data_IF_246273305479
#
_entry.id   IF_246273305479
#
_cell.length_a   1.000
_cell.length_b   1.000
_cell.length_c   1.000
_cell.angle_alpha   90.00
_cell.angle_beta   90.00
_cell.angle_gamma   90.00
#
_symmetry.space_group_name_H-M   'P 1'
#
loop_
_entity.id
_entity.type
_entity.pdbx_description
1 polymer ?
#
# COMPACT_ATOMS: atom_id res chain seq x y z
N UNK A 1 -6.68 4.97 -20.98
CA UNK A 1 -6.31 4.91 -19.47
C UNK A 1 -7.52 5.11 -18.42
N UNK A 2 -7.63 4.75 -17.52
CA UNK A 2 -8.87 5.38 -16.97
C UNK A 2 -8.71 6.70 -16.08
N UNK A 3 -10.15 7.29 -16.28
CA UNK A 3 -9.29 8.94 -15.91
C UNK A 3 -9.34 8.64 -13.98
N UNK A 4 -8.80 9.86 -13.53
CA UNK A 4 -8.89 9.90 -11.95
C UNK A 4 -9.97 10.01 -11.66
N UNK A 5 -10.74 9.42 -10.31
CA UNK A 5 -11.84 9.80 -9.73
C UNK A 5 -11.48 10.54 -8.47
N UNK A 6 -11.34 12.06 -8.88
CA UNK A 6 -11.40 12.23 -7.71
C UNK A 6 -12.30 13.35 -7.39
N UNK A 7 -12.75 13.50 -5.93
CA UNK A 7 -13.48 14.28 -5.63
C UNK A 7 -13.29 15.78 -4.91
N UNK A 8 -14.02 16.61 -4.80
CA UNK A 8 -14.10 18.31 -4.90
C UNK A 8 -14.55 18.20 -3.37
N UNK A 9 -13.56 18.78 -2.60
CA UNK A 9 -14.01 19.16 -1.28
C UNK A 9 -13.97 20.82 -0.87
N UNK A 10 -15.04 20.97 -0.82
CA UNK A 10 -15.08 22.69 -0.67
C UNK A 10 -16.36 23.66 -0.25
N UNK A 11 -16.49 24.73 0.29
CA UNK A 11 -17.67 25.12 0.54
C UNK A 11 -18.55 26.23 -0.61
N UNK A 12 -17.61 26.23 -1.39
CA UNK A 12 -17.78 27.55 -2.48
C UNK A 12 -17.87 26.80 -3.82
N UNK A 13 -18.82 26.89 -4.52
CA UNK A 13 -18.61 26.67 -6.37
C UNK A 13 -17.26 27.96 -6.89
N UNK A 14 -17.19 29.15 -6.02
CA UNK A 14 -15.84 29.62 -6.97
C UNK A 14 -14.56 29.31 -7.15
N UNK A 15 -14.45 28.72 -6.25
CA UNK A 15 -12.71 27.98 -6.28
C UNK A 15 -12.69 27.16 -7.68
N UNK A 16 -13.60 25.86 -7.12
CA UNK A 16 -14.29 24.89 -8.50
C UNK A 16 -13.99 25.57 -9.62
N UNK A 17 -14.78 26.61 -9.83
CA UNK A 17 -15.03 27.36 -11.25
C UNK A 17 -13.78 28.07 -11.50
N UNK A 18 -13.17 28.32 -10.63
CA UNK A 18 -11.79 29.18 -10.94
C UNK A 18 -10.71 27.81 -11.34
N UNK A 19 -10.56 26.71 -11.16
CA UNK A 19 -10.10 25.44 -11.38
C UNK A 19 -10.46 24.83 -12.59
N UNK A 20 -11.94 24.85 -12.93
CA UNK A 20 -12.44 24.09 -14.01
C UNK A 20 -11.87 25.11 -15.40
N UNK A 21 -12.06 26.54 -15.06
CA UNK A 21 -11.99 27.83 -16.01
C UNK A 21 -10.16 27.38 -16.41
N UNK A 22 -9.69 27.21 -15.59
CA UNK A 22 -7.70 26.84 -15.62
C UNK A 22 -8.05 25.80 -16.27
N UNK A 23 -8.32 24.98 -16.95
CA UNK A 23 -8.84 23.54 -17.54
C UNK A 23 -8.41 22.76 -16.98
N UNK A 24 -8.61 22.34 -15.56
CA UNK A 24 -8.39 21.09 -14.88
C UNK A 24 -9.55 20.41 -14.84
N UNK A 25 -8.99 19.34 -14.87
CA UNK A 25 -10.04 18.08 -14.86
C UNK A 25 -10.97 18.01 -14.03
N UNK A 26 -12.49 18.03 -14.51
CA UNK A 26 -13.87 17.37 -13.50
C UNK A 26 -13.58 16.57 -12.76
N UNK A 27 -13.98 17.14 -11.67
CA UNK A 27 -13.72 16.19 -10.32
C UNK A 27 -15.39 15.06 -10.78
N UNK A 28 -15.07 13.56 -10.31
CA UNK A 28 -16.39 12.73 -10.80
C UNK A 28 -17.09 12.69 -9.22
N UNK A 29 -17.36 13.62 -8.11
CA UNK A 29 -18.07 13.77 -7.61
C UNK A 29 -17.44 15.57 -6.14
N UNK A 30 -18.25 15.81 -6.00
CA UNK A 30 -18.50 16.99 -5.10
C UNK A 30 -18.99 16.78 -3.51
N UNK A 31 -18.37 17.45 -2.91
CA UNK A 31 -18.24 17.02 -1.48
C UNK A 31 -18.78 18.68 -0.74
N UNK A 32 -19.86 18.82 -0.13
CA UNK A 32 -19.42 20.17 0.65
C UNK A 32 -20.25 21.66 -0.04
N UNK A 33 -20.91 21.64 -1.31
CA UNK A 33 -22.09 22.04 -1.28
C UNK A 33 -22.82 21.69 -2.24
N UNK A 34 -24.41 22.32 -2.00
CA UNK A 34 -25.11 21.61 -3.73
C UNK A 34 -24.54 22.02 -4.59
N UNK A 35 -24.94 21.19 -5.56
CA UNK A 35 -24.21 21.55 -7.00
C UNK A 35 -25.35 21.14 -8.11
N UNK A 36 -26.40 22.15 -8.65
CA UNK A 36 -27.49 21.83 -9.35
C UNK A 36 -27.01 21.89 -10.92
N UNK A 37 -25.85 21.93 -11.16
CA UNK A 37 -25.10 21.97 -12.32
C UNK A 37 -25.29 20.33 -12.81
N UNK A 38 -24.90 20.39 -14.04
CA UNK A 38 -25.20 18.60 -14.31
C UNK A 38 -23.15 18.46 -14.69
N UNK A 39 -22.49 19.28 -14.13
CA UNK A 39 -20.89 19.14 -14.19
C UNK A 39 -20.15 17.80 -13.04
N UNK A 40 -21.55 17.59 -11.90
CA UNK A 40 -20.97 16.58 -11.15
C UNK A 40 -21.84 15.74 -9.75
N UNK A 41 -22.10 14.81 -9.50
CA UNK A 41 -22.53 14.64 -8.56
C UNK A 41 -22.29 15.31 -6.67
N UNK A 42 -23.54 15.88 -6.80
CA UNK A 42 -23.11 16.18 -5.02
C UNK A 42 -23.13 14.37 -3.85
N UNK A 43 -22.51 14.76 -3.00
CA UNK A 43 -22.11 13.38 -2.38
C UNK A 43 -22.06 14.22 -0.84
N UNK A 44 -22.57 13.45 0.67
CA UNK A 44 -22.14 13.88 1.66
C UNK A 44 -20.70 13.67 1.66
N UNK A 45 -20.10 13.84 2.80
CA UNK A 45 -18.67 13.47 3.51
C UNK A 45 -18.66 12.05 4.25
N UNK A 46 -20.00 11.73 4.49
CA UNK A 46 -19.89 9.94 5.09
C UNK A 46 -20.20 9.16 3.94
N UNK A 47 -20.40 10.05 2.98
CA UNK A 47 -21.02 8.75 1.59
C UNK A 47 -19.37 8.89 1.13
N UNK A 48 -18.71 9.63 1.20
CA UNK A 48 -17.47 9.50 0.43
C UNK A 48 -16.18 8.60 1.61
N UNK A 49 -16.36 8.57 3.04
CA UNK A 49 -15.89 7.93 3.68
C UNK A 49 -16.27 6.44 4.31
N UNK A 50 -17.27 5.94 3.42
CA UNK A 50 -18.43 5.15 3.58
C UNK A 50 -17.46 4.23 2.00
N UNK A 51 -17.20 5.10 0.92
CA UNK A 51 -17.33 4.78 -0.16
C UNK A 51 -16.15 5.06 -0.96
N UNK A 52 -14.78 5.22 -0.30
CA UNK A 52 -13.30 5.84 -0.34
C UNK A 52 -12.81 4.82 -1.23
N UNK A 53 -13.05 3.57 -1.78
CA UNK A 53 -13.06 2.74 -2.70
C UNK A 53 -12.91 3.23 -3.99
N UNK A 54 -14.33 3.89 -3.98
CA UNK A 54 -14.92 4.18 -5.58
C UNK A 54 -13.77 5.24 -6.10
N UNK A 55 -13.39 5.95 -4.74
CA UNK A 55 -12.53 7.16 -5.85
C UNK A 55 -11.04 6.71 -5.26
N UNK A 56 -9.90 8.07 -6.63
CA UNK A 56 -8.69 8.09 -6.21
C UNK A 56 -8.00 8.73 -5.48
N UNK A 57 -8.62 9.62 -4.93
CA UNK A 57 -8.50 11.18 -3.88
C UNK A 57 -9.26 11.85 -3.91
N UNK A 58 -8.58 13.34 -3.34
CA UNK A 58 -9.45 14.38 -2.79
C UNK A 58 -8.54 15.95 -2.92
N UNK A 59 -9.13 16.55 -3.70
CA UNK A 59 -8.82 17.70 -4.09
C UNK A 59 -9.63 18.38 -2.83
N UNK A 60 -9.26 19.49 -1.91
CA UNK A 60 -9.11 20.12 -1.02
C UNK A 60 -9.12 21.67 -1.29
N UNK A 61 -10.05 22.43 -1.51
CA UNK A 61 -10.30 23.59 -1.70
C UNK A 61 -9.99 24.54 -0.37
N UNK A 62 -9.63 25.50 -0.77
CA UNK A 62 -9.20 26.79 0.08
C UNK A 62 -10.20 26.97 1.16
N UNK A 63 -11.53 26.85 0.92
CA UNK A 63 -12.50 27.21 1.99
C UNK A 63 -13.11 25.60 2.65
N UNK A 64 -12.43 24.72 2.44
CA UNK A 64 -12.99 23.37 3.23
C UNK A 64 -12.80 23.72 5.16
N UNK A 65 -13.57 22.49 5.37
CA UNK A 65 -13.57 22.15 7.01
C UNK A 65 -12.55 21.83 7.20
N UNK A 66 -11.64 21.92 8.15
CA UNK A 66 -10.22 21.73 8.79
C UNK A 66 -10.34 20.41 9.34
N UNK A 67 -11.80 19.88 10.09
CA UNK A 67 -12.01 18.60 10.63
C UNK A 67 -12.05 17.53 9.82
N UNK A 68 -11.95 17.84 8.82
CA UNK A 68 -11.83 16.85 7.40
C UNK A 68 -10.73 16.32 6.86
N UNK A 69 -9.16 16.48 7.71
CA UNK A 69 -8.35 16.44 7.68
C UNK A 69 -8.34 14.86 8.64
N UNK A 70 -8.54 15.58 9.61
CA UNK A 70 -8.45 13.74 10.29
C UNK A 70 -9.24 12.86 10.36
N UNK A 71 -10.44 12.86 9.51
CA UNK A 71 -11.11 12.10 9.20
C UNK A 71 -10.33 11.23 7.79
N UNK A 72 -10.04 12.42 6.84
CA UNK A 72 -9.33 11.88 5.46
C UNK A 72 -7.89 10.60 5.79
N UNK A 73 -6.82 11.51 7.08
CA UNK A 73 -5.89 10.64 7.58
C UNK A 73 -6.26 8.76 8.18
N UNK A 74 -7.41 9.13 8.03
CA UNK A 74 -7.52 7.62 8.46
C UNK A 74 -8.55 6.47 7.28
N UNK A 75 -8.15 7.56 6.21
CA UNK A 75 -8.76 6.89 4.54
C UNK A 75 -7.78 6.41 3.94
N UNK A 76 -7.52 5.56 2.86
CA UNK A 76 -6.76 5.37 1.58
C UNK A 76 -6.79 5.89 0.65
N UNK A 77 -7.41 7.41 0.75
CA UNK A 77 -7.81 8.82 -0.10
C UNK A 77 -6.45 9.33 -0.69
N UNK A 78 -5.42 9.53 -1.38
CA UNK A 78 -4.59 10.34 -1.82
C UNK A 78 -5.49 11.82 -1.51
N UNK A 79 -4.67 12.87 -1.05
CA UNK A 79 -5.28 14.08 -0.16
C UNK A 79 -4.58 15.19 -1.06
N UNK A 80 -4.89 16.26 -2.11
CA UNK A 80 -4.13 17.48 -2.33
C UNK A 80 -4.99 18.85 -2.23
N UNK A 81 -4.15 19.69 -2.22
CA UNK A 81 -4.59 20.85 -1.16
C UNK A 81 -4.84 21.82 -2.77
N UNK A 82 -5.63 22.47 -2.47
CA UNK A 82 -5.65 24.16 -4.38
C UNK A 82 -5.41 24.98 -3.42
N UNK A 83 -3.82 25.85 -3.65
CA UNK A 83 -3.82 26.89 -2.92
C UNK A 83 -4.55 28.28 -2.92
N UNK A 84 -4.71 28.72 -1.94
CA UNK A 84 -5.50 29.96 -2.09
C UNK A 84 -5.13 31.20 -3.30
N UNK A 85 -3.94 31.30 -3.79
CA UNK A 85 -3.36 31.88 -4.64
C UNK A 85 -3.28 30.99 -5.80
N UNK A 86 -3.92 30.16 -6.13
CA UNK A 86 -4.10 29.44 -7.54
C UNK A 86 -4.23 29.91 -8.53
N UNK A 87 -5.29 31.06 -8.50
CA UNK A 87 -5.73 32.01 -9.66
C UNK A 87 -4.17 32.84 -10.03
N UNK A 88 -4.12 33.15 -9.17
CA UNK A 88 -2.25 34.41 -9.35
C UNK A 88 -1.44 33.29 -9.70
N UNK A 89 -0.85 32.11 -9.33
CA UNK A 89 0.15 30.89 -9.86
C UNK A 89 -0.53 30.77 -11.11
N UNK A 90 -0.91 30.17 -11.25
CA UNK A 90 -2.12 30.17 -12.32
C UNK A 90 -1.75 30.75 -13.91
N UNK A 91 -1.89 32.30 -13.27
CA UNK A 91 -1.41 33.15 -14.30
C UNK A 91 -0.12 33.70 -14.43
N UNK A 92 0.23 33.80 -13.56
CA UNK A 92 2.04 33.87 -13.26
C UNK A 92 2.91 32.63 -13.87
N UNK A 93 1.98 31.41 -14.03
CA UNK A 93 2.68 30.62 -14.73
C UNK A 93 2.67 30.83 -16.40
N UNK A 94 2.11 31.74 -17.08
CA UNK A 94 1.48 31.63 -18.25
C UNK A 94 0.88 30.76 -19.23
N UNK A 95 0.26 29.79 -18.03
CA UNK A 95 -0.63 28.71 -18.24
C UNK A 95 0.16 27.62 -18.72
N UNK A 96 1.44 27.52 -18.56
CA UNK A 96 2.71 26.50 -19.41
C UNK A 96 2.47 25.63 -18.36
N UNK A 97 2.61 25.64 -17.17
CA UNK A 97 2.05 24.54 -16.32
C UNK A 97 0.08 24.18 -15.88
N UNK A 98 0.45 22.45 -16.25
CA UNK A 98 -1.35 22.50 -15.59
C UNK A 98 -1.77 22.83 -14.63
N UNK A 99 -2.96 22.65 -14.39
CA UNK A 99 -4.21 23.36 -13.05
C UNK A 99 -2.97 22.00 -11.96
N UNK A 100 -3.40 20.90 -12.01
CA UNK A 100 -2.90 19.63 -11.86
C UNK A 100 -1.34 19.66 -10.89
N UNK A 101 -0.57 20.54 -11.61
CA UNK A 101 0.97 20.59 -11.34
C UNK A 101 0.89 21.46 -10.33
N UNK A 102 -0.17 22.52 -10.13
CA UNK A 102 0.00 23.86 -8.85
C UNK A 102 -0.81 22.78 -7.48
N UNK A 103 -1.48 21.89 -7.85
CA UNK A 103 -1.68 21.09 -6.78
C UNK A 103 -0.44 20.95 -5.66
N UNK A 104 -0.76 21.40 -4.61
CA UNK A 104 -0.13 21.12 -3.61
C UNK A 104 -0.48 19.46 -2.82
N UNK A 105 0.63 18.21 -2.64
CA UNK A 105 0.11 16.88 -2.38
C UNK A 105 0.39 16.84 -0.97
N UNK A 106 -0.44 16.34 0.07
CA UNK A 106 -0.89 16.53 1.60
C UNK A 106 -0.32 15.01 1.73
N UNK A 107 -1.54 14.20 1.48
CA UNK A 107 -1.28 12.42 1.93
C UNK A 107 -1.47 11.91 0.45
N UNK A 108 0.15 11.86 -0.33
CA UNK A 108 0.24 11.26 -1.84
C UNK A 108 0.75 10.31 -1.99
N UNK A 109 0.98 9.57 -2.71
CA UNK A 109 2.01 8.46 -3.10
C UNK A 109 2.59 8.80 -4.18
N UNK A 110 4.15 9.16 -4.39
CA UNK A 110 4.71 9.10 -6.05
C UNK A 110 4.61 8.64 -6.81
N UNK A 111 4.26 7.14 -6.50
CA UNK A 111 3.34 6.03 -7.13
C UNK A 111 1.93 6.28 -7.95
N UNK A 112 1.47 7.86 -7.89
CA UNK A 112 0.71 8.43 -8.77
C UNK A 112 0.95 8.67 -9.79
N UNK A 113 2.09 8.84 -10.17
CA UNK A 113 3.08 9.25 -11.20
C UNK A 113 2.74 7.58 -12.05
N UNK A 114 1.41 7.88 -13.05
CA UNK A 114 1.46 6.31 -14.04
C UNK A 114 2.23 6.14 -14.62
N UNK A 115 3.32 6.75 -15.39
CA UNK A 115 4.39 6.09 -15.78
C UNK A 115 5.81 5.21 -14.84
N UNK A 116 5.94 5.84 -13.85
CA UNK A 116 6.53 4.93 -12.85
C UNK A 116 5.92 3.63 -11.96
N UNK A 117 4.30 3.89 -12.22
CA UNK A 117 3.44 2.51 -11.44
C UNK A 117 3.70 1.59 -12.72
N UNK A 118 3.96 1.69 -13.92
CA UNK A 118 3.69 1.09 -15.02
C UNK A 118 5.16 0.25 -15.19
N UNK A 119 6.01 1.04 -15.10
CA UNK A 119 7.57 0.66 -15.25
C UNK A 119 8.06 -0.40 -13.99
N UNK A 120 7.31 -0.26 -12.58
CA UNK A 120 7.33 -0.94 -11.28
C UNK A 120 6.21 -2.19 -11.41
N UNK A 121 5.35 -2.11 -11.88
CA UNK A 121 4.48 -3.54 -12.25
C UNK A 121 5.55 -4.58 -13.13
N UNK A 122 5.90 -3.53 -14.35
CA UNK A 122 6.37 -4.50 -15.40
C UNK A 122 7.60 -5.39 -14.96
N UNK A 123 8.44 -4.74 -13.83
CA UNK A 123 9.82 -5.06 -13.50
C UNK A 123 9.66 -5.93 -12.11
N UNK A 124 8.41 -5.74 -11.15
CA UNK A 124 7.75 -6.64 -10.53
C UNK A 124 7.46 -8.06 -10.70
N UNK A 125 6.75 -7.98 -11.87
CA UNK A 125 6.00 -9.06 -13.15
C UNK A 125 7.36 -9.92 -13.33
N UNK A 126 8.42 -9.61 -14.03
CA UNK A 126 9.32 -9.70 -14.65
C UNK A 126 10.48 -10.46 -14.14
N UNK A 127 10.76 -10.13 -12.68
CA UNK A 127 11.87 -10.15 -11.83
C UNK A 127 10.83 -11.48 -11.01
N UNK A 128 9.77 -11.95 -10.77
CA UNK A 128 9.14 -12.52 -10.09
C UNK A 128 8.86 -14.21 -10.92
N UNK A 129 8.48 -13.76 -12.28
CA UNK A 129 8.55 -14.68 -13.10
C UNK A 129 10.15 -15.45 -13.06
N UNK A 130 11.44 -14.98 -13.40
CA UNK A 130 12.56 -15.14 -13.06
C UNK A 130 12.99 -16.17 -12.23
N UNK A 131 12.64 -15.47 -11.19
CA UNK A 131 12.91 -16.26 -9.53
C UNK A 131 12.14 -17.32 -9.46
N UNK A 132 10.58 -17.14 -10.13
CA UNK A 132 10.18 -18.36 -9.85
C UNK A 132 10.78 -19.69 -10.66
N UNK A 133 10.83 -19.38 -11.72
CA UNK A 133 11.73 -20.27 -12.82
C UNK A 133 13.08 -20.79 -12.16
N UNK A 134 13.69 -20.23 -12.06
CA UNK A 134 14.94 -20.26 -11.18
C UNK A 134 15.09 -21.03 -10.20
N UNK A 135 14.17 -20.82 -8.69
CA UNK A 135 13.47 -21.48 -7.36
C UNK A 135 12.42 -22.44 -8.08
N UNK A 136 12.48 -22.70 -8.71
CA UNK A 136 11.23 -24.00 -9.40
C UNK A 136 11.66 -25.45 -8.23
N UNK A 137 13.06 -25.78 -8.68
CA UNK A 137 13.10 -26.98 -8.07
C UNK A 137 13.77 -27.17 -6.51
N UNK A 138 13.64 -25.26 -5.94
CA UNK A 138 14.02 -25.47 -4.52
C UNK A 138 12.56 -25.33 -3.67
N UNK A 139 11.02 -24.68 -4.81
CA UNK A 139 10.25 -25.14 -4.07
C UNK A 139 9.46 -26.62 -4.06
N UNK A 140 10.01 -27.06 -5.19
CA UNK A 140 9.36 -28.64 -4.96
C UNK A 140 10.05 -29.46 -4.03
N UNK A 141 11.55 -29.15 -3.87
CA UNK A 141 11.96 -30.03 -2.56
C UNK A 141 11.57 -29.14 -1.06
N UNK A 142 11.10 -27.96 -0.96
CA UNK A 142 10.56 -27.86 0.13
C UNK A 142 9.49 -28.18 0.36
N UNK A 143 8.34 -28.50 -0.75
CA UNK A 143 7.04 -29.04 -1.06
C UNK A 143 7.22 -30.47 -0.46
N UNK A 144 8.15 -30.91 -1.00
CA UNK A 144 8.14 -31.82 -0.35
C UNK A 144 8.69 -32.97 1.02
N UNK A 145 9.90 -32.17 1.19
CA UNK A 145 9.68 -31.99 2.55
C UNK A 145 9.11 -31.61 3.63
N UNK A 146 7.90 -30.71 3.24
CA UNK A 146 6.33 -30.38 3.56
C UNK A 146 5.79 -31.09 3.94
N UNK A 147 5.31 -32.23 2.94
CA UNK A 147 4.91 -33.09 2.90
C UNK A 147 4.96 -34.68 3.74
N UNK A 148 6.50 -35.07 3.43
CA UNK A 148 6.94 -35.54 4.70
C UNK A 148 7.07 -35.58 6.17
N UNK A 149 7.17 -34.25 6.48
CA UNK A 149 7.19 -34.00 7.68
C UNK A 149 5.65 -33.81 8.39
N UNK A 150 5.41 -33.65 8.06
CA UNK A 150 3.55 -33.58 9.01
C UNK A 150 2.33 -33.80 7.82
N UNK A 151 1.19 -34.12 8.47
CA UNK A 151 0.32 -34.42 7.51
C UNK A 151 -0.19 -33.24 7.21
N UNK A 152 -1.42 -33.00 6.22
CA UNK A 152 -2.29 -31.67 5.51
C UNK A 152 -1.47 -30.92 4.33
N UNK A 153 -1.88 -29.81 4.45
CA UNK A 153 -1.68 -29.20 3.07
C UNK A 153 -0.45 -28.41 3.11
N UNK A 154 0.63 -28.35 1.28
CA UNK A 154 1.80 -27.89 2.05
C UNK A 154 1.82 -26.45 1.78
N UNK A 155 0.85 -25.68 1.32
CA UNK A 155 0.57 -23.92 1.78
C UNK A 155 -0.31 -23.68 2.86
N UNK A 156 0.22 -23.17 3.35
CA UNK A 156 -0.87 -21.90 4.12
C UNK A 156 -0.99 -20.76 3.26
N UNK A 157 -2.36 -20.43 4.01
CA UNK A 157 -3.13 -19.32 3.01
C UNK A 157 -3.61 -18.42 4.28
N UNK A 158 -3.79 -17.09 4.27
CA UNK A 158 -4.35 -16.21 4.95
C UNK A 158 -4.47 -14.45 4.20
N UNK A 159 -5.52 -14.18 5.07
CA UNK A 159 -5.65 -13.03 4.52
C UNK A 159 -5.11 -11.92 5.09
N UNK A 160 -4.75 -11.36 4.30
CA UNK A 160 -4.24 -9.59 4.53
C UNK A 160 -4.63 -8.25 3.96
N UNK A 161 -4.50 -7.54 4.22
CA UNK A 161 -4.73 -6.13 3.37
C UNK A 161 -3.24 -5.78 2.83
N UNK A 162 -4.06 -5.34 1.55
CA UNK A 162 -3.50 -4.89 0.39
C UNK A 162 -3.86 -3.05 -0.07
N UNK A 163 -3.37 -3.25 -1.20
CA UNK A 163 -3.76 -1.52 -1.73
C UNK A 163 -5.09 -1.38 -1.53
N UNK A 164 -5.19 0.12 -1.16
CA UNK A 164 -6.62 0.66 -0.65
C UNK A 164 -7.39 -0.08 0.37
N UNK A 165 -6.62 -0.65 1.16
CA UNK A 165 -7.43 -1.58 2.40
C UNK A 165 -7.92 -2.64 1.83
N UNK A 166 -7.77 -3.43 0.43
CA UNK A 166 -8.59 -4.43 0.42
C UNK A 166 -7.82 -5.97 0.41
N UNK A 167 -8.77 -6.67 0.79
CA UNK A 167 -8.10 -7.72 1.30
C UNK A 167 -7.59 -9.03 0.08
N UNK A 168 -6.34 -9.41 0.53
CA UNK A 168 -6.09 -10.42 -0.52
C UNK A 168 -5.71 -11.89 0.42
N UNK A 169 -5.47 -12.32 -0.74
CA UNK A 169 -5.28 -14.18 -0.27
C UNK A 169 -3.28 -14.70 -0.12
N UNK A 170 -2.89 -14.22 0.65
CA UNK A 170 -1.24 -14.09 0.73
C UNK A 170 -1.02 -16.01 1.03
N UNK A 171 -0.62 -16.27 0.46
CA UNK A 171 0.32 -17.74 0.17
C UNK A 171 1.96 -17.74 0.96
N UNK A 172 1.82 -19.25 1.27
CA UNK A 172 3.28 -19.27 2.14
C UNK A 172 3.17 -20.69 2.97
N UNK A 173 4.44 -21.58 2.08
CA UNK A 173 4.67 -22.42 3.38
C UNK A 173 4.23 -22.90 4.50
N UNK A 174 3.44 -23.79 4.55
CA UNK A 174 2.97 -24.48 6.12
C UNK A 174 4.24 -24.44 6.93
N UNK A 175 4.11 -23.85 8.10
CA UNK A 175 5.78 -23.76 9.06
C UNK A 175 5.36 -24.33 10.02
N UNK A 176 3.49 -24.54 10.71
CA UNK A 176 2.86 -24.83 12.03
C UNK A 176 1.70 -26.04 11.39
N UNK A 177 1.63 -26.67 12.65
CA UNK A 177 0.50 -27.82 12.54
C UNK A 177 -0.60 -27.15 12.18
N UNK A 178 -1.31 -28.02 11.70
CA UNK A 178 -2.99 -27.45 11.28
C UNK A 178 -3.69 -26.59 12.32
N UNK A 179 -4.37 -25.79 12.69
CA UNK A 179 -4.94 -25.22 13.46
C UNK A 179 -4.26 -24.66 14.46
N UNK A 180 -2.82 -24.35 14.26
CA UNK A 180 -1.93 -23.63 15.53
C UNK A 180 -2.14 -22.34 15.32
N UNK A 181 -2.67 -21.78 14.29
CA UNK A 181 -3.46 -20.09 14.25
C UNK A 181 -4.60 -19.77 14.51
N UNK A 182 -5.36 -20.62 15.27
CA UNK A 182 -6.82 -20.53 16.41
C UNK A 182 -6.54 -19.37 16.99
N UNK A 183 -5.41 -18.79 17.62
CA UNK A 183 -5.79 -17.50 18.80
C UNK A 183 -5.01 -16.63 17.86
N UNK A 184 -5.66 -15.03 17.93
CA UNK A 184 -5.27 -14.04 17.42
C UNK A 184 -4.77 -13.36 18.17
N UNK A 185 -3.42 -13.63 18.59
CA UNK A 185 -2.34 -12.80 19.16
C UNK A 185 -1.09 -11.96 17.84
N UNK A 186 -1.40 -10.82 18.31
CA UNK A 186 -0.14 -10.08 17.53
C UNK A 186 1.19 -10.01 18.92
N UNK A 187 1.81 -10.25 17.63
CA UNK A 187 3.70 -10.59 17.83
C UNK A 187 3.83 -12.17 18.40
N UNK A 188 4.60 -12.45 19.31
CA UNK A 188 4.91 -14.00 19.93
C UNK A 188 4.77 -15.07 18.71
N UNK A 189 5.38 -14.56 17.33
CA UNK A 189 6.09 -15.12 16.18
C UNK A 189 7.03 -16.37 16.77
N UNK A 190 7.45 -16.53 17.51
CA UNK A 190 8.78 -17.36 18.40
C UNK A 190 8.19 -18.26 19.24
N UNK A 191 6.95 -18.17 20.00
CA UNK A 191 6.46 -19.18 21.37
C UNK A 191 5.51 -19.96 20.39
N UNK A 192 5.47 -19.99 19.12
CA UNK A 192 4.26 -20.56 18.32
C UNK A 192 5.50 -22.42 17.76
N UNK A 193 4.25 -23.24 18.21
CA UNK A 193 4.93 -24.57 18.11
C UNK A 193 5.49 -24.71 16.58
N UNK A 194 6.45 -25.57 15.78
CA UNK A 194 6.93 -24.80 14.39
C UNK A 194 8.04 -26.76 14.36
N UNK A 195 7.57 -27.43 13.19
CA UNK A 195 8.06 -28.31 12.66
C UNK A 195 10.23 -28.27 12.79
N UNK A 196 10.78 -29.09 13.04
CA UNK A 196 12.24 -29.05 12.37
C UNK A 196 11.94 -28.43 11.50
N UNK A 197 11.32 -28.63 10.24
CA UNK A 197 11.49 -28.56 8.61
C UNK A 197 11.13 -26.58 8.64
N UNK A 198 9.99 -26.76 9.61
CA UNK A 198 9.54 -25.12 9.33
C UNK A 198 10.16 -24.24 10.30
N UNK A 199 11.07 -24.45 11.26
CA UNK A 199 12.02 -23.71 11.37
C UNK A 199 13.37 -23.57 10.81
N UNK A 200 13.58 -24.42 10.15
CA UNK A 200 14.60 -24.20 8.81
C UNK A 200 14.36 -23.07 8.07
N UNK A 201 13.25 -23.20 7.47
CA UNK A 201 12.02 -22.56 6.11
C UNK A 201 11.74 -21.31 6.93
N UNK A 202 11.41 -20.95 7.73
CA UNK A 202 11.69 -19.28 8.66
C UNK A 202 13.00 -18.89 8.95
N UNK A 203 14.11 -19.82 9.65
CA UNK A 203 15.19 -19.35 9.38
C UNK A 203 16.08 -18.52 8.30
N UNK A 204 15.47 -19.54 6.92
CA UNK A 204 15.82 -19.16 5.38
C UNK A 204 15.11 -18.40 5.14
N UNK A 205 14.01 -17.86 5.32
CA UNK A 205 12.64 -16.99 4.57
C UNK A 205 11.79 -17.97 3.51
N UNK A 206 12.49 -18.83 3.26
CA UNK A 206 12.19 -19.95 2.21
C UNK A 206 10.44 -20.06 1.99
N UNK A 207 9.77 -19.72 3.13
CA UNK A 207 8.63 -20.08 3.43
C UNK A 207 7.65 -18.77 2.99
N UNK A 208 8.55 -17.98 2.49
CA UNK A 208 8.06 -16.58 2.19
C UNK A 208 7.91 -17.16 0.34
N UNK A 209 8.91 -17.68 -0.05
CA UNK A 209 8.84 -17.77 -1.45
C UNK A 209 7.43 -17.97 -2.26
N UNK A 210 6.38 -18.69 -1.92
CA UNK A 210 5.51 -18.95 -2.51
C UNK A 210 4.32 -17.57 -2.90
N UNK A 211 4.74 -15.97 -2.46
CA UNK A 211 4.22 -15.01 -2.37
C UNK A 211 4.92 -14.55 -3.94
N UNK A 212 5.84 -15.24 -4.20
CA UNK A 212 5.95 -14.57 -6.03
C UNK A 212 4.67 -14.86 -6.82
N UNK A 213 4.27 -15.57 -6.01
CA UNK A 213 2.74 -15.97 -7.26
C UNK A 213 1.87 -14.67 -6.91
N UNK A 214 1.70 -14.32 -5.56
CA UNK A 214 0.97 -12.89 -4.88
C UNK A 214 1.36 -11.74 -6.16
N UNK A 215 2.78 -12.01 -6.40
CA UNK A 215 3.21 -10.49 -6.93
C UNK A 215 3.36 -11.00 -8.96
N UNK A 216 2.78 -12.25 -9.43
CA UNK A 216 2.65 -12.36 -10.64
C UNK A 216 0.78 -11.89 -10.83
N UNK A 217 0.30 -12.10 -9.53
CA UNK A 217 -1.27 -11.82 -9.78
C UNK A 217 -1.31 -10.52 -9.85
N UNK A 218 -0.36 -9.58 -8.71
CA UNK A 218 -0.61 -8.77 -8.86
C UNK A 218 -1.32 -7.93 -7.37
N UNK A 219 -1.29 -8.90 -5.97
CA UNK A 219 -1.57 -8.98 -5.16
C UNK A 219 -0.82 -7.95 -4.37
N UNK A 220 0.38 -8.14 -4.58
CA UNK A 220 1.89 -8.22 -4.40
C UNK A 220 2.78 -7.19 -4.99
N UNK A 221 3.75 -6.72 -4.39
CA UNK A 221 5.13 -5.86 -5.14
C UNK A 221 6.25 -6.65 -4.60
N UNK A 222 7.33 -6.82 -5.29
CA UNK A 222 8.87 -7.31 -4.79
C UNK A 222 8.86 -6.79 -3.59
N UNK A 223 9.12 -5.42 -3.56
CA UNK A 223 9.17 -4.03 -2.72
C UNK A 223 8.10 -3.42 -2.19
N UNK A 224 7.70 -3.00 -0.89
CA UNK A 224 6.78 -2.48 -0.35
C UNK A 224 6.59 -2.90 1.22
N UNK A 225 5.57 -1.93 1.61
CA UNK A 225 5.41 -2.22 2.65
C UNK A 225 4.60 -3.97 3.33
N UNK A 226 5.31 -4.62 4.74
CA UNK A 226 4.65 -5.27 4.94
C UNK A 226 3.08 -5.78 5.07
N UNK A 227 2.58 -6.43 4.09
CA UNK A 227 1.13 -6.62 4.46
C UNK A 227 0.35 -7.26 5.58
N UNK A 228 -0.05 -6.47 6.39
CA UNK A 228 -0.86 -6.78 7.98
C UNK A 228 -2.23 -7.74 7.85
N UNK A 229 -2.57 -8.33 8.89
CA UNK A 229 -3.30 -9.00 9.12
C UNK A 229 -4.98 -8.23 9.51
N UNK A 230 -5.90 -8.77 8.89
CA UNK A 230 -6.98 -7.42 8.36
C UNK A 230 -7.48 -7.50 9.58
N UNK A 231 -7.39 -8.30 11.02
CA UNK A 231 -8.33 -8.30 11.89
C UNK A 231 -7.07 -7.00 13.07
N UNK A 232 -6.36 -6.54 12.42
CA UNK A 232 -5.38 -5.79 13.45
C UNK A 232 -5.42 -4.48 12.89
N UNK A 233 -5.88 -3.94 11.63
CA UNK A 233 -5.55 -3.23 10.66
C UNK A 233 -6.42 -1.83 11.35
N UNK A 234 -7.97 -2.15 11.80
CA UNK A 234 -8.87 -1.19 12.49
C UNK A 234 -7.90 -0.37 13.73
N UNK A 235 -8.08 -1.81 14.80
CA UNK A 235 -7.11 -0.86 16.16
C UNK A 235 -5.70 -0.75 15.58
N UNK A 236 -4.94 -0.71 14.42
CA UNK A 236 -3.70 0.25 13.99
C UNK A 236 -4.06 1.31 13.44
N UNK A 237 -5.05 1.24 12.94
CA UNK A 237 -5.73 3.13 12.39
C UNK A 237 -6.58 4.17 13.51
N UNK A 238 -6.73 3.48 14.45
CA UNK A 238 -7.13 3.91 15.93
C UNK A 238 -6.16 4.28 16.61
N UNK A 239 -5.26 4.18 16.36
CA UNK A 239 -3.97 4.00 17.42
C UNK A 239 -2.74 5.07 16.59
N UNK A 240 -2.67 5.25 15.36
CA UNK A 240 -1.19 4.90 14.91
C UNK A 240 -1.97 6.41 13.54
N UNK A 241 -1.52 7.49 13.89
CA UNK A 241 -2.09 8.63 12.80
C UNK A 241 -0.87 8.03 11.58
N UNK A 242 -1.96 8.68 10.41
CA UNK A 242 -1.80 8.36 9.09
C UNK A 242 -1.30 6.29 8.84
N UNK A 243 -1.58 5.66 9.50
CA UNK A 243 -1.40 4.41 9.40
C UNK A 243 -1.94 3.78 7.85
N UNK A 244 -3.04 4.27 7.41
CA UNK A 244 -3.49 4.02 6.20
C UNK A 244 -3.03 4.21 5.32
N UNK A 245 -2.01 5.61 5.38
CA UNK A 245 -1.04 5.88 3.87
C UNK A 245 -0.40 4.46 3.48
N UNK A 246 0.07 3.60 4.62
CA UNK A 246 1.18 2.25 4.19
C UNK A 246 0.08 1.72 2.63
N UNK A 247 -1.42 1.79 3.14
CA UNK A 247 -2.29 0.86 2.12
C UNK A 247 -2.41 1.39 0.89
N UNK A 248 -1.64 2.63 0.71
CA UNK A 248 -1.75 3.80 -0.72
C UNK A 248 -1.20 2.89 -1.62
N UNK A 249 0.16 1.91 -1.82
CA UNK A 249 0.67 0.98 -2.38
C UNK A 249 0.85 -0.53 -2.22
N UNK A 250 1.09 -1.38 -3.60
CA UNK A 250 1.25 -2.85 -3.29
C UNK A 250 1.73 -2.73 -1.76
N UNK A 251 1.68 -4.50 -1.37
CA UNK A 251 2.49 -4.65 0.02
C UNK A 251 3.38 -5.45 -0.42
N UNK A 252 4.54 -5.35 0.01
CA UNK A 252 5.73 -5.90 -0.77
C UNK A 252 6.12 -7.32 0.08
N UNK A 253 6.92 -8.58 -0.72
CA UNK A 253 7.46 -9.23 -0.43
C UNK A 253 8.23 -8.71 0.91
N UNK A 254 9.56 -8.16 0.40
CA UNK A 254 10.25 -7.35 1.22
C UNK A 254 10.07 -5.97 1.42
N UNK A 255 11.03 -5.16 1.95
CA UNK A 255 10.72 -3.57 2.34
C UNK A 255 11.61 -2.71 2.88
N UNK A 256 11.95 -1.67 2.87
CA UNK A 256 12.29 -0.35 3.81
C UNK A 256 12.18 -0.74 5.57
N UNK A 257 11.24 -1.11 5.82
CA UNK A 257 11.36 -1.40 7.29
C UNK A 257 12.13 -2.40 7.84
N UNK A 258 11.67 -3.82 6.19
CA UNK A 258 12.19 -5.18 7.10
C UNK A 258 14.04 -5.06 7.17
N UNK A 259 14.47 -4.46 6.08
CA UNK A 259 15.69 -3.83 6.01
C UNK A 259 16.03 -3.30 6.86
N UNK A 260 15.57 -2.27 7.61
CA UNK A 260 16.17 -1.76 8.51
C UNK A 260 16.05 -2.64 10.14
N UNK A 261 15.42 -3.51 10.10
CA UNK A 261 15.31 -4.79 11.59
C UNK A 261 13.88 -4.92 11.66
N UNK A 262 13.00 -3.06 11.32
CA UNK A 262 11.59 -3.26 12.01
C UNK A 262 10.49 -4.90 10.89
N UNK A 263 10.70 -5.92 11.85
CA UNK A 263 9.69 -6.87 11.63
C UNK A 263 9.52 -7.73 12.82
N UNK A 264 8.65 -8.50 12.76
CA UNK A 264 8.10 -9.10 13.41
C UNK A 264 7.83 -8.42 14.91
N UNK A 265 8.01 -8.64 15.95
CA UNK A 265 7.82 -8.32 17.42
C UNK A 265 8.01 -7.05 17.66
N UNK A 266 9.02 -6.19 16.57
CA UNK A 266 9.10 -4.77 16.40
C UNK A 266 8.31 -4.17 17.01
N UNK A 267 8.08 -2.61 17.77
CA UNK A 267 7.30 -2.08 18.09
C UNK A 267 7.07 -1.17 16.96
N UNK A 268 5.45 -0.68 16.36
CA UNK A 268 4.95 -0.67 15.50
C UNK A 268 4.67 0.18 15.27
N UNK A 269 5.01 1.58 15.33
CA UNK A 269 5.08 3.19 15.21
C UNK A 269 6.40 2.92 14.50
N UNK A 270 7.55 2.97 14.93
CA UNK A 270 8.93 3.34 13.62
C UNK A 270 8.89 2.41 12.43
N UNK A 271 8.04 0.97 12.41
CA UNK A 271 8.23 -0.01 11.29
C UNK A 271 6.84 1.41 10.37
N UNK A 272 5.79 1.65 11.11
CA UNK A 272 5.18 2.73 9.90
C UNK A 272 5.86 4.11 9.53
N UNK A 273 6.66 4.39 10.68
CA UNK A 273 7.26 5.80 9.79
C UNK A 273 8.55 5.24 9.14
N UNK A 274 9.08 4.02 9.06
CA UNK A 274 9.92 3.62 7.70
C UNK A 274 8.92 2.79 6.11
N UNK A 275 7.70 2.48 6.84
CA UNK A 275 7.09 2.29 5.37
C UNK A 275 6.55 3.55 4.64
N UNK A 276 5.85 4.32 5.41
CA UNK A 276 5.70 6.25 5.30
C UNK A 276 6.99 7.28 4.67
N UNK A 277 8.38 6.51 4.69
CA UNK A 277 9.36 6.74 4.31
C UNK A 277 9.70 6.77 3.21
N UNK A 278 9.66 4.75 3.05
CA UNK A 278 9.68 4.27 1.69
C UNK A 278 9.09 4.93 0.25
N UNK A 279 7.41 4.90 0.83
CA UNK A 279 6.46 5.85 -0.12
C UNK A 279 6.68 7.07 -0.67
N UNK A 280 7.09 7.79 0.63
CA UNK A 280 7.47 9.29 0.01
C UNK A 280 8.92 9.51 -1.04
N UNK A 281 9.50 8.55 -0.11
CA UNK A 281 11.54 8.47 -1.36
C UNK A 281 11.37 7.32 -2.09
N UNK A 282 9.93 6.82 -2.64
CA UNK A 282 9.87 5.62 -3.78
C UNK A 282 10.64 5.96 -5.22
N UNK A 283 11.75 5.09 -5.05
CA UNK A 283 12.56 5.37 -7.01
C UNK A 283 12.74 3.84 -7.07
N UNK A 284 13.10 3.85 -8.64
CA UNK A 284 13.38 2.50 -8.61
C UNK A 284 14.93 2.09 -8.04
N UNK A 285 15.92 2.89 -8.16
CA UNK A 285 17.08 2.54 -7.62
C UNK A 285 17.06 2.27 -6.05
N UNK A 286 15.66 2.53 -5.33
CA UNK A 286 15.45 2.61 -3.86
C UNK A 286 14.88 0.61 -3.66
N UNK A 287 14.41 0.26 -4.77
CA UNK A 287 13.93 -0.75 -4.95
C UNK A 287 15.02 -1.78 -5.09
N UNK A 288 16.08 -1.77 -5.98
CA UNK A 288 16.83 -2.53 -6.53
C UNK A 288 17.69 -2.42 -5.16
N UNK A 289 18.49 -1.37 -4.66
CA UNK A 289 18.98 -0.87 -2.81
C UNK A 289 18.43 -2.37 -2.16
N UNK A 290 17.16 -2.10 -1.69
CA UNK A 290 16.18 -2.95 -0.94
C UNK A 290 16.25 -4.05 -1.20
N UNK A 291 16.00 -4.69 -2.46
CA UNK A 291 16.05 -6.14 -2.84
C UNK A 291 17.56 -6.70 -2.61
N UNK A 292 18.66 -5.70 -3.18
CA UNK A 292 20.14 -6.54 -2.82
C UNK A 292 20.57 -6.65 -1.61
N UNK A 293 20.13 -5.65 -0.32
CA UNK A 293 20.04 -5.53 0.94
C UNK A 293 19.63 -6.78 1.35
N UNK A 294 17.80 -7.43 1.08
CA UNK A 294 17.20 -8.59 1.32
C UNK A 294 18.29 -10.12 0.91
N UNK A 295 18.59 -9.50 -0.25
CA UNK A 295 19.48 -10.99 -0.99
C UNK A 295 20.82 -10.73 0.33
N UNK A 296 21.45 -10.39 1.26
CA UNK A 296 22.21 -10.06 1.75
C UNK A 296 22.42 -10.36 3.03
N UNK A 297 20.58 -10.24 3.69
CA UNK A 297 20.31 -10.69 5.36
C UNK A 297 19.94 -11.79 4.90
N UNK A 298 19.15 -12.39 3.67
CA UNK A 298 18.60 -13.87 3.87
C UNK A 298 20.51 -14.64 3.73
N UNK A 299 21.34 -14.55 2.76
CA UNK A 299 22.51 -15.04 2.69
C UNK A 299 23.33 -14.98 3.84
N UNK A 300 23.35 -14.40 4.35
CA UNK A 300 24.11 -13.83 5.86
C UNK A 300 22.94 -14.73 7.40
N UNK A 301 21.92 -15.87 6.98
CA UNK A 301 21.11 -16.19 7.81
C UNK A 301 20.75 -15.13 8.99
N UNK A 302 20.38 -13.71 8.44
CA UNK A 302 20.18 -12.98 9.77
C UNK A 302 18.49 -12.94 9.58
N UNK A 303 18.00 -14.12 8.92
CA UNK A 303 16.79 -13.96 9.23
C UNK A 303 15.86 -14.64 10.58
N UNK A 304 15.77 -13.95 11.42
CA UNK A 304 14.78 -14.63 12.87
C UNK A 304 14.08 -13.45 12.84
N UNK A 305 12.91 -13.71 13.28
CA UNK A 305 11.66 -13.28 13.04
C UNK A 305 11.77 -12.28 14.28
#
# INVERSE_FOLDING_TARGET
MKALRLVWLGKSHHALDTWLQAGGKQPAAICGFQSDSAISKSISFAFLLENEHLYDGVILAPDHDTDCLHALERTTLSVWVLPQAFARLHSWSGAWLSPEALLIPLLTTPAWRPGFRYGKRFFDFTAALLALIFLLPVLLSVALAIKLSSPGPIIYVQNRVGLRGRSFTMYKFRTMPVNADRELVWGQAEQKTVSAVGRFLRRTGLDELPQLFNVLKGDMSLVGPRPERVEFVTTFNNEIPHYMQRHMVLPGLTGWAQIHGWRGDTPLEPRIKHDLWYIANWSFWLDVKIMLKTFLIVFKGRVSQ
#
